data_IF_005220376785
#
_entry.id   IF_005220376785
#
_cell.length_a   1.000
_cell.length_b   1.000
_cell.length_c   1.000
_cell.angle_alpha   90.00
_cell.angle_beta   90.00
_cell.angle_gamma   90.00
#
_symmetry.space_group_name_H-M   'P 1'
#
loop_
_entity.id
_entity.type
_entity.pdbx_description
1 polymer ?
#
# COMPACT_ATOMS: atom_id res chain seq x y z
N UNK A 1 1.64 5.88 11.76
CA UNK A 1 2.64 5.96 10.50
C UNK A 1 4.15 5.19 10.17
N UNK A 2 4.94 6.04 11.44
CA UNK A 2 6.20 5.47 11.54
C UNK A 2 6.58 3.71 10.98
N UNK A 3 5.76 2.99 11.78
CA UNK A 3 5.65 1.13 11.73
C UNK A 3 5.78 1.06 10.45
N UNK A 4 5.38 1.62 9.68
CA UNK A 4 4.53 0.95 7.92
C UNK A 4 5.65 1.56 7.34
N UNK A 5 6.56 2.99 7.71
CA UNK A 5 7.78 3.21 6.66
C UNK A 5 8.85 2.21 6.59
N UNK A 6 9.25 1.98 7.85
CA UNK A 6 9.61 1.12 8.01
C UNK A 6 10.01 -0.45 7.38
N UNK A 7 8.63 -0.77 6.71
CA UNK A 7 8.62 -2.20 6.31
C UNK A 7 9.27 -2.51 4.94
N UNK A 8 10.34 -3.47 5.12
CA UNK A 8 11.14 -3.55 3.83
C UNK A 8 10.36 -4.18 2.49
N UNK A 9 10.78 -3.49 1.34
CA UNK A 9 10.10 -4.19 0.45
C UNK A 9 8.31 -2.84 0.33
N UNK A 10 8.16 -2.20 0.97
CA UNK A 10 6.84 -1.29 1.13
C UNK A 10 7.25 -0.25 0.36
N UNK A 11 7.08 0.19 -0.80
CA UNK A 11 7.76 1.40 -1.61
C UNK A 11 6.53 2.61 -1.57
N UNK A 12 5.04 2.01 -1.36
CA UNK A 12 4.22 3.13 -1.24
C UNK A 12 2.99 2.68 -0.23
N UNK A 13 2.55 3.48 0.81
CA UNK A 13 1.56 3.47 1.45
C UNK A 13 0.41 4.15 1.09
N UNK A 14 -0.61 4.39 -0.11
CA UNK A 14 -1.67 5.71 0.29
C UNK A 14 -2.70 5.32 0.80
N UNK A 15 -3.11 6.44 1.29
CA UNK A 15 -4.59 6.32 2.20
C UNK A 15 -5.53 6.61 1.02
N UNK A 16 -6.64 6.02 0.70
CA UNK A 16 -7.72 6.44 -0.16
C UNK A 16 -8.92 6.21 0.54
N UNK A 17 -9.92 7.41 0.30
CA UNK A 17 -11.20 7.61 0.46
C UNK A 17 -12.43 7.58 -0.74
N UNK A 18 -13.40 7.37 -1.04
CA UNK A 18 -14.75 7.11 -1.65
C UNK A 18 -15.52 8.41 -0.61
N UNK A 19 -15.71 9.46 -0.43
CA UNK A 19 -16.74 9.84 0.68
C UNK A 19 -17.71 9.42 -0.11
N UNK A 20 -18.54 9.42 -1.25
CA UNK A 20 -19.77 9.69 -2.01
C UNK A 20 -20.67 7.91 -1.82
N UNK A 21 -19.55 7.12 -1.96
CA UNK A 21 -19.67 5.60 -1.89
C UNK A 21 -19.40 5.00 -0.23
N UNK A 22 -18.76 6.31 0.43
CA UNK A 22 -18.92 5.53 1.81
C UNK A 22 -17.55 4.75 1.85
N UNK A 23 -16.23 4.71 1.07
CA UNK A 23 -15.78 3.83 1.15
C UNK A 23 -14.19 4.40 1.75
N UNK A 24 -13.57 3.71 1.95
CA UNK A 24 -11.51 4.19 2.52
C UNK A 24 -11.00 2.87 2.66
N UNK A 25 -9.57 3.12 2.58
CA UNK A 25 -8.81 1.40 1.97
C UNK A 25 -6.97 2.51 2.08
N UNK A 26 -6.59 1.47 1.69
CA UNK A 26 -4.85 2.20 1.50
C UNK A 26 -4.74 1.06 0.31
N UNK A 27 -3.79 1.98 -0.96
CA UNK A 27 -3.18 1.20 -2.17
C UNK A 27 -1.60 0.86 -1.53
N UNK A 28 -1.36 -0.23 -1.87
CA UNK A 28 0.16 -0.53 -1.31
C UNK A 28 0.94 -0.88 -2.58
N UNK A 29 1.89 -0.44 -3.08
CA UNK A 29 3.23 -0.87 -3.88
C UNK A 29 3.86 -1.28 -3.11
N UNK A 30 4.19 -2.66 -3.77
CA UNK A 30 5.94 -3.50 -3.03
C UNK A 30 6.71 -3.53 -4.12
N UNK A 31 7.77 -3.50 -3.38
CA UNK A 31 9.18 -4.34 -4.68
C UNK A 31 10.33 -4.96 -3.79
N UNK A 32 10.78 -5.85 -3.73
CA UNK A 32 10.08 -6.86 -4.69
C UNK A 32 8.55 -7.34 -4.65
N UNK A 33 8.73 -8.04 -3.53
CA UNK A 33 7.23 -9.09 -2.99
C UNK A 33 6.80 -8.50 -1.78
N UNK A 34 5.27 -8.44 -1.63
CA UNK A 34 4.80 -8.22 -0.09
C UNK A 34 5.68 -9.86 0.47
N UNK A 35 6.15 -8.85 2.30
CA UNK A 35 6.31 -10.45 2.90
C UNK A 35 5.07 -11.17 3.60
N UNK A 36 5.13 -12.23 3.90
CA UNK A 36 4.02 -12.76 4.81
C UNK A 36 3.02 -12.32 5.39
N UNK A 37 2.35 -12.80 5.58
CA UNK A 37 0.96 -11.63 6.48
C UNK A 37 1.71 -11.71 8.04
N UNK A 38 2.29 -12.32 8.56
CA UNK A 38 3.02 -12.61 9.66
C UNK A 38 3.49 -11.61 10.12
N UNK A 39 4.37 -10.87 9.31
CA UNK A 39 5.33 -10.06 9.22
C UNK A 39 5.09 -8.25 9.19
N UNK A 40 4.05 -8.15 9.06
CA UNK A 40 3.52 -6.72 8.92
C UNK A 40 2.71 -6.23 9.59
N UNK A 41 3.01 -5.07 10.14
CA UNK A 41 2.86 -3.96 11.19
C UNK A 41 0.80 -4.39 11.62
N UNK A 42 0.51 -3.75 12.39
CA UNK A 42 -0.69 -3.46 12.37
C UNK A 42 -1.39 -3.02 11.64
N UNK A 43 -2.59 -2.87 10.83
CA UNK A 43 -2.95 -2.27 10.10
C UNK A 43 -4.19 -1.31 11.25
N UNK A 44 -3.67 0.06 11.65
CA UNK A 44 -4.78 0.68 12.09
C UNK A 44 -6.31 0.79 11.52
N UNK A 45 -6.16 1.25 10.28
CA UNK A 45 -7.35 1.26 9.99
C UNK A 45 -8.19 0.68 9.62
N UNK A 46 -8.02 -1.05 9.66
CA UNK A 46 -8.94 -2.05 9.72
C UNK A 46 -9.63 -1.63 11.41
N UNK A 47 -8.36 -1.40 12.83
CA UNK A 47 -9.27 -1.50 14.18
C UNK A 47 -10.05 -0.23 13.29
N UNK A 48 -10.01 1.16 13.06
CA UNK A 48 -10.62 2.20 12.85
C UNK A 48 -12.09 2.04 12.35
N UNK A 49 -12.06 1.03 11.28
CA UNK A 49 -12.97 0.69 10.88
C UNK A 49 -13.98 -0.57 11.79
N UNK A 50 -13.33 -1.38 12.80
CA UNK A 50 -14.33 -2.08 13.39
C UNK A 50 -14.21 -3.45 12.92
N UNK A 51 -13.55 -3.63 11.84
CA UNK A 51 -13.02 -4.78 11.27
C UNK A 51 -11.89 -4.86 10.04
N UNK A 52 -12.29 -6.65 9.19
CA UNK A 52 -11.08 -6.53 8.62
C UNK A 52 -11.66 -5.76 7.04
N UNK A 53 -10.77 -5.75 5.99
CA UNK A 53 -11.62 -5.29 4.72
C UNK A 53 -12.56 -5.93 4.39
N UNK A 54 -13.34 -5.36 3.82
CA UNK A 54 -14.67 -6.10 2.90
C UNK A 54 -14.18 -6.11 1.61
N UNK A 55 -12.86 -5.60 0.98
CA UNK A 55 -12.36 -6.10 -0.15
C UNK A 55 -10.97 -6.00 -0.53
N UNK A 56 -10.38 -7.02 -1.08
CA UNK A 56 -8.98 -7.11 -0.82
C UNK A 56 -8.37 -7.75 -2.37
N UNK A 57 -7.91 -6.89 -3.23
CA UNK A 57 -6.98 -7.16 -4.81
C UNK A 57 -5.60 -7.10 -4.60
N UNK A 58 -5.14 -7.71 -5.49
CA UNK A 58 -3.50 -7.51 -5.87
C UNK A 58 -3.28 -7.31 -7.23
N UNK A 59 -2.10 -6.86 -7.68
CA UNK A 59 -1.80 -6.78 -9.28
C UNK A 59 -0.76 -6.69 -9.35
N UNK A 60 -0.11 -7.34 -9.99
CA UNK A 60 1.76 -7.29 -10.85
C UNK A 60 1.21 -5.92 -11.46
N UNK A 61 2.41 -4.92 -10.93
CA UNK A 61 2.55 -3.38 -11.75
C UNK A 61 3.69 -3.92 -13.16
N UNK A 62 3.28 -4.23 -14.51
CA UNK A 62 3.95 -4.06 -15.38
C UNK A 62 4.55 -3.34 -15.67
N UNK A 63 4.22 -1.65 -15.77
CA UNK A 63 5.21 -0.86 -15.65
C UNK A 63 4.57 0.46 -14.95
N UNK A 64 5.51 1.30 -14.61
CA UNK A 64 5.32 2.78 -14.03
C UNK A 64 5.81 4.07 -14.45
N UNK A 65 4.76 5.24 -14.44
CA UNK A 65 5.23 6.45 -14.95
C UNK A 65 5.52 7.09 -13.36
N UNK A 66 6.37 7.40 -13.28
CA UNK A 66 6.54 8.79 -12.22
C UNK A 66 6.06 9.74 -12.42
N UNK A 67 5.50 10.56 -11.55
CA UNK A 67 4.92 11.99 -12.27
C UNK A 67 5.85 13.25 -11.31
N UNK A 68 5.67 14.00 -11.96
CA UNK A 68 7.49 15.06 -11.47
C UNK A 68 7.13 15.37 -9.83
N UNK A 69 6.15 15.26 -9.14
CA UNK A 69 6.18 15.35 -7.42
C UNK A 69 5.89 14.08 -7.02
N UNK A 70 5.90 12.84 -7.95
CA UNK A 70 6.73 11.33 -7.18
C UNK A 70 7.96 11.47 -6.68
N UNK A 71 7.92 10.51 -5.10
CA UNK A 71 9.28 10.22 -5.43
C UNK A 71 9.65 9.05 -6.64
N UNK A 72 11.28 9.10 -6.78
CA UNK A 72 11.44 7.76 -8.06
C UNK A 72 10.89 6.48 -7.77
N UNK A 73 10.18 5.95 -8.49
CA UNK A 73 9.95 4.54 -8.58
C UNK A 73 11.13 4.09 -9.57
N UNK A 74 11.68 2.99 -8.55
CA UNK A 74 12.82 2.56 -8.93
C UNK A 74 12.33 1.71 -10.47
N UNK A 75 13.21 2.11 -11.76
CA UNK A 75 13.04 1.41 -12.67
C UNK A 75 13.44 -0.63 -12.41
N UNK A 76 12.94 -1.11 -13.50
CA UNK A 76 13.76 -2.40 -13.56
C UNK A 76 15.37 -2.22 -13.37
N UNK A 77 15.96 -2.54 -12.71
CA UNK A 77 17.27 -2.90 -12.45
C UNK A 77 18.38 -2.17 -12.67
N UNK A 78 18.95 -2.33 -11.29
CA UNK A 78 20.95 -1.93 -11.76
C UNK A 78 20.94 -3.01 -10.84
#
# INVERSE_FOLDING_TARGET
>A
MAAWADVPGLALKAWIADPVRERWGAVMLWDPDRPAGRLLPPNRGAELAGGPPDERCGWRVVAAVPGPAGPPLLGPGS
#
